data_IF_033128292079
#
_entry.id   IF_033128292079
#
_cell.length_a   1.000
_cell.length_b   1.000
_cell.length_c   1.000
_cell.angle_alpha   90.00
_cell.angle_beta   90.00
_cell.angle_gamma   90.00
#
_symmetry.space_group_name_H-M   'P 1'
#
loop_
_entity.id
_entity.type
_entity.pdbx_description
1 polymer ?
#
# COMPACT_ATOMS: atom_id res chain seq x y z
N UNK A 1 -23.52 14.47 -38.87
CA UNK A 1 -22.67 12.95 -38.54
C UNK A 1 -22.24 13.37 -36.95
N UNK A 2 -22.19 13.17 -36.22
CA UNK A 2 -21.02 12.61 -34.75
C UNK A 2 -20.40 11.74 -34.50
N UNK A 3 -19.45 12.76 -33.98
CA UNK A 3 -18.55 11.31 -33.92
C UNK A 3 -17.75 11.11 -32.12
N UNK A 4 -18.24 9.91 -31.68
CA UNK A 4 -18.58 9.72 -30.11
C UNK A 4 -16.30 10.04 -29.94
N UNK A 5 -16.74 11.21 -28.74
CA UNK A 5 -15.37 11.15 -28.11
C UNK A 5 -14.49 9.95 -27.23
N UNK A 6 -15.27 9.24 -26.44
CA UNK A 6 -15.02 8.09 -26.46
C UNK A 6 -14.24 7.00 -27.01
N UNK A 7 -15.00 6.63 -28.07
CA UNK A 7 -14.87 4.97 -29.32
C UNK A 7 -14.58 5.32 -30.79
N UNK A 8 -14.95 6.73 -30.88
CA UNK A 8 -14.67 7.38 -32.19
C UNK A 8 -15.66 6.55 -33.35
N UNK A 9 -16.67 6.02 -32.60
CA UNK A 9 -17.85 5.29 -34.10
C UNK A 9 -18.84 6.71 -34.30
N UNK A 10 -18.72 6.62 -35.99
CA UNK A 10 -19.96 7.58 -36.28
C UNK A 10 -21.22 6.99 -36.46
N UNK A 11 -22.14 8.14 -35.90
CA UNK A 11 -23.68 7.77 -35.93
C UNK A 11 -24.04 9.35 -36.18
N UNK A 12 -25.78 9.11 -36.18
CA UNK A 12 -26.51 10.11 -36.66
C UNK A 12 -26.90 11.23 -35.79
N UNK A 13 -26.70 12.58 -36.43
CA UNK A 13 -27.00 13.42 -35.13
C UNK A 13 -28.23 13.49 -34.12
N UNK A 14 -28.94 12.67 -34.87
CA UNK A 14 -30.36 12.40 -33.64
C UNK A 14 -29.86 11.61 -32.63
N UNK A 15 -28.70 11.28 -32.33
CA UNK A 15 -28.54 10.07 -30.76
C UNK A 15 -27.71 10.83 -29.61
N UNK A 16 -28.18 11.07 -28.84
CA UNK A 16 -28.02 11.70 -27.54
C UNK A 16 -26.77 10.72 -26.80
N UNK A 17 -27.06 9.40 -26.67
CA UNK A 17 -25.62 8.37 -26.63
C UNK A 17 -24.84 7.70 -27.51
N UNK A 18 -23.67 7.51 -27.61
CA UNK A 18 -23.22 6.05 -28.44
C UNK A 18 -23.75 4.97 -28.49
N UNK A 19 -24.11 4.37 -29.42
CA UNK A 19 -25.12 3.03 -29.50
C UNK A 19 -24.06 1.85 -29.49
N UNK A 20 -22.62 2.22 -29.37
CA UNK A 20 -21.67 1.36 -29.04
C UNK A 20 -20.86 1.08 -27.61
N UNK A 21 -20.59 2.41 -27.24
CA UNK A 21 -20.20 2.24 -25.80
C UNK A 21 -20.83 3.38 -24.82
N UNK A 22 -22.14 3.75 -25.18
CA UNK A 22 -23.11 4.23 -23.95
C UNK A 22 -22.73 5.98 -23.75
N UNK A 23 -21.63 6.52 -24.09
CA UNK A 23 -21.01 7.36 -23.35
C UNK A 23 -22.00 8.39 -24.44
N UNK A 24 -22.59 9.36 -23.14
CA UNK A 24 -23.73 10.75 -23.54
C UNK A 24 -22.53 11.41 -24.45
N UNK A 25 -23.15 12.19 -25.43
CA UNK A 25 -22.26 12.95 -26.22
C UNK A 25 -23.02 14.77 -25.66
N UNK A 26 -22.19 15.56 -26.24
CA UNK A 26 -22.51 17.27 -25.55
C UNK A 26 -23.02 17.36 -27.19
N UNK A 27 -23.99 18.39 -26.84
CA UNK A 27 -25.21 18.84 -27.66
C UNK A 27 -24.24 19.69 -28.64
N UNK A 28 -22.82 20.09 -28.01
CA UNK A 28 -22.13 20.88 -29.13
C UNK A 28 -20.66 20.45 -29.38
N UNK A 29 -20.64 19.53 -30.33
CA UNK A 29 -19.28 19.08 -30.63
C UNK A 29 -18.81 19.82 -32.42
N UNK A 30 -18.07 20.77 -31.75
CA UNK A 30 -17.47 21.34 -32.88
C UNK A 30 -16.76 20.33 -34.03
N UNK A 31 -16.65 20.30 -35.61
CA UNK A 31 -15.68 19.58 -36.25
C UNK A 31 -14.38 19.71 -36.06
N UNK A 32 -14.23 18.57 -35.30
CA UNK A 32 -12.48 18.92 -35.17
C UNK A 32 -11.75 18.40 -36.21
N UNK A 33 -10.46 19.32 -37.49
CA UNK A 33 -9.79 19.23 -38.23
C UNK A 33 -9.57 17.50 -38.24
N UNK A 34 -9.14 16.92 -39.11
CA UNK A 34 -8.64 16.11 -39.66
C UNK A 34 -7.00 15.86 -39.48
N UNK A 35 -6.50 15.66 -38.57
CA UNK A 35 -5.21 15.36 -38.15
C UNK A 35 -4.29 14.19 -39.31
N UNK A 36 -4.15 13.87 -39.87
CA UNK A 36 -3.01 12.96 -40.38
C UNK A 36 -2.17 12.06 -39.36
N UNK A 37 -2.52 11.25 -38.56
CA UNK A 37 -1.68 10.25 -37.18
C UNK A 37 -2.75 10.27 -36.59
N UNK A 38 -3.77 9.61 -36.62
CA UNK A 38 -4.93 8.92 -35.58
C UNK A 38 -4.89 7.76 -34.92
N UNK A 39 -4.01 7.15 -35.51
CA UNK A 39 -3.71 5.83 -35.35
C UNK A 39 -2.90 5.27 -34.14
N UNK A 40 -1.69 6.14 -33.90
CA UNK A 40 -0.88 5.97 -32.76
C UNK A 40 -1.68 7.26 -31.39
N UNK A 41 -2.90 7.14 -31.62
CA UNK A 41 -3.85 8.00 -30.15
C UNK A 41 -4.45 7.12 -29.42
N UNK A 42 -5.24 5.74 -29.98
CA UNK A 42 -5.67 4.60 -29.71
C UNK A 42 -5.06 3.88 -28.67
N UNK A 43 -3.87 3.66 -28.54
CA UNK A 43 -2.93 3.00 -27.51
C UNK A 43 -2.58 4.43 -26.18
N UNK A 44 -2.92 4.99 -25.88
CA UNK A 44 -2.70 5.69 -24.07
C UNK A 44 -3.66 4.24 -23.63
N UNK A 45 -2.75 3.55 -23.32
CA UNK A 45 -2.93 2.60 -21.97
C UNK A 45 -4.09 3.71 -21.31
N UNK A 46 -5.37 3.43 -20.62
CA UNK A 46 -5.85 4.13 -19.93
C UNK A 46 -5.06 4.45 -18.57
N UNK A 47 -4.49 5.75 -18.24
CA UNK A 47 -4.07 6.62 -17.51
C UNK A 47 -4.74 5.57 -15.85
N UNK A 48 -3.73 4.63 -15.87
CA UNK A 48 -4.03 3.81 -14.24
C UNK A 48 -4.15 4.62 -13.59
N UNK A 49 -5.36 5.49 -13.14
CA UNK A 49 -5.08 6.28 -11.29
C UNK A 49 -4.66 5.38 -11.27
N UNK A 50 -3.48 5.84 -10.41
CA UNK A 50 -2.75 4.71 -9.38
C UNK A 50 -4.04 4.44 -7.96
N UNK A 51 -4.21 3.17 -7.70
CA UNK A 51 -5.21 2.86 -7.34
C UNK A 51 -4.18 3.24 -6.06
N UNK A 52 -4.11 4.16 -5.16
CA UNK A 52 -3.85 4.77 -4.04
C UNK A 52 -4.18 3.06 -2.97
N UNK A 53 -3.29 3.03 -2.85
CA UNK A 53 -3.36 1.71 -1.61
C UNK A 53 -3.40 2.34 -0.24
N UNK A 54 -4.38 2.66 0.36
CA UNK A 54 -5.12 2.94 1.65
C UNK A 54 -3.70 3.22 2.86
N UNK A 55 -3.12 1.44 2.54
CA UNK A 55 -1.90 1.35 3.54
C UNK A 55 -0.47 1.43 3.05
N UNK A 56 -0.55 2.45 1.62
CA UNK A 56 0.84 2.50 1.46
C UNK A 56 0.87 3.99 1.74
N UNK A 57 1.66 4.99 3.49
CA UNK A 57 1.87 6.19 3.79
C UNK A 57 3.40 6.45 3.18
N UNK A 58 3.70 5.77 1.66
CA UNK A 58 4.83 6.46 1.44
C UNK A 58 5.17 7.91 0.83
N UNK A 59 4.60 8.53 0.14
CA UNK A 59 3.76 9.68 0.21
C UNK A 59 3.71 10.90 0.96
N UNK A 60 3.43 10.39 2.41
CA UNK A 60 3.15 11.33 3.55
C UNK A 60 4.77 11.83 4.28
N UNK A 61 6.10 10.95 3.79
CA UNK A 61 6.86 11.22 4.57
C UNK A 61 8.22 12.04 3.18
N UNK A 62 8.68 13.01 3.53
CA UNK A 62 9.86 13.43 2.84
C UNK A 62 10.94 12.62 2.44
N UNK A 63 10.95 12.83 1.44
CA UNK A 63 12.41 11.61 0.62
C UNK A 63 13.59 11.90 1.47
N UNK A 64 14.21 12.84 1.93
CA UNK A 64 15.15 13.10 2.88
C UNK A 64 15.26 12.48 3.81
N UNK A 65 14.26 12.58 4.59
CA UNK A 65 13.88 11.70 5.70
C UNK A 65 13.90 10.92 6.16
N UNK A 66 13.51 10.04 4.85
CA UNK A 66 13.14 8.63 4.60
C UNK A 66 14.93 7.93 4.26
N UNK A 67 15.56 8.80 3.52
CA UNK A 67 17.33 8.19 3.14
C UNK A 67 17.93 8.56 4.42
N UNK A 68 17.65 9.41 4.83
CA UNK A 68 18.93 9.52 6.38
C UNK A 68 18.17 9.02 7.31
N UNK A 69 17.26 7.97 7.31
CA UNK A 69 16.84 7.48 8.65
C UNK A 69 16.53 5.77 8.11
N UNK A 70 16.63 5.51 7.35
CA UNK A 70 16.33 4.39 7.04
C UNK A 70 17.01 2.83 7.56
N UNK A 71 18.18 2.95 7.77
CA UNK A 71 18.49 2.03 8.66
C UNK A 71 18.14 1.75 10.27
N UNK A 72 17.39 3.08 10.93
CA UNK A 72 16.87 2.70 11.72
C UNK A 72 15.83 1.90 11.35
N UNK A 73 14.62 2.45 10.80
CA UNK A 73 13.64 1.61 10.29
C UNK A 73 14.05 0.14 10.08
N UNK A 74 15.07 0.08 9.33
CA UNK A 74 15.36 -1.55 8.79
C UNK A 74 15.58 -2.53 9.99
N UNK A 75 16.37 -1.07 10.87
CA UNK A 75 16.95 -1.91 12.84
C UNK A 75 15.42 -2.56 13.21
N UNK A 76 14.35 -1.94 13.27
CA UNK A 76 13.22 -2.10 13.87
C UNK A 76 12.63 -3.24 13.24
N UNK A 77 12.45 -4.14 12.24
CA UNK A 77 12.14 -5.10 12.05
C UNK A 77 13.29 -6.42 11.95
N UNK A 78 14.73 -5.90 12.01
CA UNK A 78 15.49 -6.97 11.86
C UNK A 78 15.83 -7.19 13.60
N UNK A 79 15.94 -6.17 14.10
CA UNK A 79 16.81 -6.38 15.19
C UNK A 79 15.48 -6.56 16.84
N UNK A 80 13.80 -6.33 16.09
CA UNK A 80 13.09 -6.51 17.40
C UNK A 80 12.75 -5.28 18.17
N UNK A 81 12.68 -5.77 19.07
CA UNK A 81 12.56 -4.93 20.40
C UNK A 81 14.04 -4.27 20.39
N UNK A 82 15.68 -4.54 20.29
CA UNK A 82 16.33 -4.09 20.43
C UNK A 82 16.45 -2.98 19.47
N UNK A 83 15.82 -3.05 17.87
CA UNK A 83 15.74 -1.86 17.05
C UNK A 83 15.18 -1.09 17.48
N UNK A 84 13.52 -1.37 18.07
CA UNK A 84 12.96 0.02 18.34
C UNK A 84 13.49 0.34 19.33
N UNK A 85 14.08 0.36 20.28
CA UNK A 85 15.18 1.33 21.35
C UNK A 85 16.03 1.98 20.69
N UNK A 86 16.51 1.38 19.90
CA UNK A 86 17.90 2.22 18.77
C UNK A 86 17.60 3.09 17.72
N UNK A 87 16.35 2.81 17.60
CA UNK A 87 15.34 3.86 16.43
C UNK A 87 14.97 5.26 17.04
N UNK A 88 14.29 4.35 18.09
CA UNK A 88 13.99 5.93 19.45
C UNK A 88 14.93 6.93 19.96
N UNK A 89 16.02 5.88 19.99
CA UNK A 89 17.62 7.32 20.69
C UNK A 89 18.04 7.59 19.46
N UNK A 90 17.87 6.96 18.20
CA UNK A 90 18.99 7.24 17.45
C UNK A 90 18.15 8.60 16.26
N UNK A 91 16.28 8.51 15.98
CA UNK A 91 15.86 8.83 15.23
C UNK A 91 14.77 9.42 15.84
N UNK A 92 14.72 9.85 16.49
CA UNK A 92 13.31 10.04 17.30
C UNK A 92 12.55 10.98 16.49
N UNK A 93 13.20 12.32 15.89
CA UNK A 93 12.33 13.07 15.70
C UNK A 93 11.79 12.78 14.28
N UNK A 94 12.60 11.72 13.60
CA UNK A 94 12.21 10.89 12.54
C UNK A 94 10.73 10.18 12.28
N UNK A 95 9.39 11.13 11.57
CA UNK A 95 8.23 10.43 11.51
C UNK A 95 8.57 9.64 10.97
N UNK A 96 9.49 9.38 9.25
CA UNK A 96 9.12 7.96 9.33
C UNK A 96 9.64 6.84 9.76
N UNK A 97 10.34 7.23 10.80
CA UNK A 97 11.17 6.16 11.80
C UNK A 97 10.02 5.90 13.03
N UNK A 98 9.22 6.57 13.42
CA UNK A 98 8.03 6.57 14.42
C UNK A 98 7.42 5.95 13.99
N UNK A 99 6.79 5.76 12.43
CA UNK A 99 5.31 4.99 11.87
C UNK A 99 6.12 3.77 12.05
N UNK A 100 7.38 3.23 11.45
CA UNK A 100 7.71 2.09 11.87
C UNK A 100 8.39 1.25 13.12
N UNK A 101 8.35 2.18 14.12
CA UNK A 101 8.12 2.01 15.61
C UNK A 101 6.88 1.36 16.02
N UNK A 102 5.87 2.55 15.59
CA UNK A 102 4.79 1.82 15.79
C UNK A 102 3.98 0.41 15.26
N UNK A 103 4.80 -0.16 14.15
CA UNK A 103 4.15 -0.80 13.31
C UNK A 103 5.10 -2.55 14.16
N UNK A 104 6.27 -2.30 14.84
CA UNK A 104 7.67 -2.92 15.10
C UNK A 104 6.68 -3.45 16.30
N UNK A 105 6.07 -2.59 17.50
CA UNK A 105 5.86 -2.41 18.39
C UNK A 105 4.66 -3.23 18.30
N UNK A 106 3.78 -3.45 17.61
CA UNK A 106 2.41 -3.74 17.40
C UNK A 106 2.96 -5.17 17.49
N UNK A 107 3.83 -5.76 16.15
CA UNK A 107 4.51 -7.22 16.34
C UNK A 107 4.87 -7.67 17.37
N UNK A 108 5.79 -7.05 18.37
CA UNK A 108 6.54 -7.28 19.48
C UNK A 108 5.06 -7.63 20.71
N UNK A 109 3.63 -7.03 21.12
CA UNK A 109 2.89 -6.93 21.89
C UNK A 109 2.34 -8.04 20.99
N UNK A 110 2.31 -8.54 19.89
CA UNK A 110 0.98 -10.02 19.57
C UNK A 110 2.01 -11.05 19.83
N UNK A 111 3.31 -11.10 19.48
CA UNK A 111 4.11 -12.08 19.69
C UNK A 111 4.44 -12.56 21.20
N UNK A 112 4.44 -11.38 22.11
CA UNK A 112 4.42 -11.70 23.74
C UNK A 112 3.23 -12.23 23.99
N UNK A 113 1.96 -11.69 23.30
CA UNK A 113 0.58 -12.14 23.98
C UNK A 113 0.07 -13.52 23.36
N UNK A 114 1.19 -14.11 21.86
CA UNK A 114 0.89 -15.43 21.55
C UNK A 114 1.83 -16.44 22.72
N UNK A 115 3.15 -16.08 22.69
CA UNK A 115 4.24 -16.58 23.38
C UNK A 115 3.34 -16.59 24.98
N UNK A 116 2.76 -15.85 25.74
CA UNK A 116 2.11 -16.15 26.92
C UNK A 116 1.32 -16.74 26.91
N UNK A 117 0.24 -17.02 25.85
CA UNK A 117 -0.72 -17.83 26.06
C UNK A 117 -0.13 -19.49 25.71
N UNK A 118 1.00 -19.60 24.79
CA UNK A 118 1.41 -21.33 24.31
C UNK A 118 2.20 -21.45 25.56
N UNK A 119 2.37 -20.37 26.82
CA UNK A 119 2.92 -20.75 27.58
C UNK A 119 2.38 -21.75 29.03
N UNK A 120 1.26 -20.62 29.52
CA UNK A 120 -0.14 -20.46 29.43
C UNK A 120 -0.74 -22.04 29.50
N UNK A 121 -0.83 -22.48 28.30
CA UNK A 121 -1.89 -23.34 27.53
C UNK A 121 -0.88 -25.00 26.90
N UNK A 122 0.59 -24.82 27.68
CA UNK A 122 1.42 -25.86 27.59
C UNK A 122 1.14 -26.70 27.22
N UNK A 123 0.04 -27.37 28.35
CA UNK A 123 -0.53 -28.67 28.59
C UNK A 123 -1.39 -29.27 27.93
N UNK A 124 -1.76 -28.28 26.97
CA UNK A 124 -2.75 -28.48 25.41
C UNK A 124 -2.12 -29.03 24.31
N UNK A 125 -1.01 -29.17 24.31
CA UNK A 125 -0.41 -29.33 23.30
C UNK A 125 -0.41 -28.70 21.22
N UNK A 126 -1.77 -28.63 21.42
CA UNK A 126 -2.71 -28.16 20.33
C UNK A 126 -2.33 -26.66 20.38
N UNK A 127 -2.36 -25.65 21.54
CA UNK A 127 -2.54 -24.53 21.72
C UNK A 127 -0.85 -23.78 21.26
N UNK A 128 0.00 -24.87 21.64
CA UNK A 128 1.87 -24.30 21.60
C UNK A 128 1.70 -24.45 19.89
N UNK A 129 1.49 -26.16 19.45
CA UNK A 129 1.49 -25.67 17.66
C UNK A 129 0.76 -24.62 17.32
N UNK A 130 -0.30 -24.18 17.41
CA UNK A 130 -1.15 -23.16 16.61
C UNK A 130 -0.22 -22.05 16.78
N UNK A 131 0.20 -21.55 17.73
CA UNK A 131 0.84 -20.54 18.14
C UNK A 131 2.07 -20.28 17.84
N UNK A 132 3.39 -21.90 17.52
CA UNK A 132 3.81 -21.50 16.71
C UNK A 132 3.38 -21.23 15.34
N UNK A 133 2.77 -21.77 14.24
CA UNK A 133 2.32 -21.62 13.43
C UNK A 133 1.82 -20.29 13.00
N UNK A 134 0.71 -19.36 14.11
CA UNK A 134 0.65 -17.69 14.28
C UNK A 134 1.87 -16.92 13.91
N UNK A 135 3.33 -17.48 15.26
CA UNK A 135 4.39 -16.77 14.47
C UNK A 135 4.98 -17.25 13.74
N UNK A 136 5.48 -17.98 13.19
CA UNK A 136 6.19 -18.52 11.88
C UNK A 136 5.51 -17.77 10.96
N UNK A 137 3.59 -17.69 10.62
CA UNK A 137 3.00 -16.50 9.70
C UNK A 137 4.20 -14.75 10.32
N UNK A 138 3.82 -14.61 11.20
CA UNK A 138 4.50 -12.98 11.52
C UNK A 138 5.49 -12.69 11.07
N UNK A 139 6.79 -13.82 11.67
CA UNK A 139 7.48 -13.62 10.98
C UNK A 139 8.13 -13.68 9.61
N UNK A 140 7.31 -14.08 8.59
CA UNK A 140 7.19 -13.91 7.57
C UNK A 140 6.96 -12.58 6.92
N UNK A 141 5.88 -12.03 7.66
CA UNK A 141 5.16 -10.77 7.26
C UNK A 141 6.31 -10.06 7.95
N UNK A 142 6.63 -9.87 8.88
CA UNK A 142 7.86 -9.16 9.28
C UNK A 142 9.29 -9.01 8.43
N UNK A 143 9.59 -9.70 7.78
CA UNK A 143 10.43 -10.33 6.33
C UNK A 143 10.42 -9.13 5.13
N UNK A 144 8.66 -9.33 5.31
CA UNK A 144 8.09 -8.67 4.02
C UNK A 144 8.25 -7.09 4.28
N UNK A 145 7.67 -6.50 5.65
CA UNK A 145 7.82 -5.42 5.52
C UNK A 145 9.23 -4.84 5.82
N UNK A 146 10.31 -5.47 6.41
CA UNK A 146 11.86 -5.23 6.33
C UNK A 146 12.24 -5.10 4.98
N UNK A 147 11.76 -5.79 3.54
CA UNK A 147 12.15 -5.82 2.44
C UNK A 147 11.06 -4.46 2.09
N UNK A 148 10.03 -4.12 2.36
CA UNK A 148 9.23 -2.83 1.95
C UNK A 148 9.81 -1.14 2.51
N UNK A 149 10.69 -1.25 3.60
CA UNK A 149 11.40 -0.46 4.11
C UNK A 149 12.87 -0.17 3.34
N UNK A 150 13.69 -1.51 2.74
CA UNK A 150 14.84 -1.65 1.86
C UNK A 150 14.03 -0.59 0.47
N UNK A 151 12.81 -0.56 -0.11
CA UNK A 151 12.36 -0.05 -0.99
C UNK A 151 12.06 1.07 -0.54
N UNK A 152 12.35 1.60 0.05
CA UNK A 152 11.37 2.86 0.76
C UNK A 152 10.39 3.10 0.86
N UNK A 153 9.40 2.25 1.30
CA UNK A 153 7.71 2.06 1.49
C UNK A 153 7.76 2.19 2.80
N UNK A 154 6.41 2.59 3.55
CA UNK A 154 5.99 2.67 4.28
C UNK A 154 5.03 2.18 4.15
N UNK A 155 4.16 0.95 3.90
CA UNK A 155 3.11 0.28 4.15
C UNK A 155 2.72 -0.57 5.52
N UNK A 156 1.57 -0.31 5.49
CA UNK A 156 1.27 -1.04 6.90
C UNK A 156 1.38 -2.75 6.52
N UNK A 157 1.72 -3.42 7.45
CA UNK A 157 1.90 -4.99 7.45
C UNK A 157 0.16 -5.44 7.07
N UNK A 158 -0.01 -6.33 6.61
CA UNK A 158 -1.63 -7.00 6.21
C UNK A 158 -2.19 -7.18 7.59
N UNK A 159 -1.67 -7.76 8.77
CA UNK A 159 -2.28 -8.58 9.89
C UNK A 159 -2.58 -7.25 10.84
N UNK A 160 -1.25 -6.33 10.78
CA UNK A 160 -1.61 -5.84 11.88
C UNK A 160 -1.89 -4.53 11.76
N UNK A 161 -2.83 -3.87 10.85
CA UNK A 161 -2.93 -2.58 10.56
C UNK A 161 -4.72 -2.96 11.05
N UNK A 162 -5.09 -3.85 11.13
CA UNK A 162 -6.36 -4.34 11.89
C UNK A 162 -6.40 -3.47 13.71
N UNK A 163 -4.92 -3.27 13.87
CA UNK A 163 -4.98 -3.28 15.27
C UNK A 163 -4.99 -1.56 15.44
N UNK A 164 -5.73 -0.99 15.97
CA UNK A 164 -6.04 0.24 16.30
C UNK A 164 -5.54 0.42 17.49
N UNK A 165 -5.02 0.39 18.75
CA UNK A 165 -4.49 0.35 19.52
C UNK A 165 -3.47 1.17 20.24
N UNK A 166 -2.37 1.76 19.01
CA UNK A 166 -1.44 2.23 18.45
C UNK A 166 -1.68 3.69 17.12
N UNK A 167 -2.48 3.78 17.06
CA UNK A 167 -3.03 4.99 15.92
C UNK A 167 -2.66 6.57 17.14
#
# INVERSE_FOLDING_TARGET
MKICPNCGARFGDENRFCTICGTPIPEEATPIPAAPNAFSAYYQPAATVPVSDPFDHSEEFDEADIHANKLYAMAVYLLSIIGIVLALLGARESAYVQFHVKQGLKFCIVELLLGLCAGVLFFTIIVPIAAGVCLAILEVIRIIAFFQVCGNKAKEPAIIRGLSFLN
#
